data_IF_169202274712
#
_entry.id   IF_169202274712
#
_cell.length_a   1.000
_cell.length_b   1.000
_cell.length_c   1.000
_cell.angle_alpha   90.00
_cell.angle_beta   90.00
_cell.angle_gamma   90.00
#
_symmetry.space_group_name_H-M   'P 1'
#
loop_
_entity.id
_entity.type
_entity.pdbx_description
1 polymer ?
#
# COMPACT_ATOMS: atom_id res chain seq x y z
N UNK A 1 -21.42 -43.20 -7.77
CA UNK A 1 -19.98 -42.83 -7.39
C UNK A 1 -20.19 -41.56 -6.83
N UNK A 2 -20.20 -41.16 -5.90
CA UNK A 2 -20.82 -39.84 -4.75
C UNK A 2 -19.51 -39.39 -4.86
N UNK A 3 -19.24 -38.25 -5.23
CA UNK A 3 -17.97 -37.03 -4.99
C UNK A 3 -18.54 -36.60 -3.41
N UNK A 4 -17.90 -37.22 -2.26
CA UNK A 4 -17.65 -36.60 -1.27
C UNK A 4 -16.94 -34.57 -1.79
N UNK A 5 -18.01 -33.78 -1.68
CA UNK A 5 -17.10 -32.68 -1.70
C UNK A 5 -16.77 -32.92 -0.07
N UNK A 6 -15.52 -32.89 0.24
CA UNK A 6 -15.11 -32.58 2.11
C UNK A 6 -15.04 -31.30 1.69
N UNK A 7 -16.39 -30.50 2.46
CA UNK A 7 -16.12 -29.31 3.33
C UNK A 7 -15.27 -29.27 4.10
N UNK A 8 -13.90 -29.17 4.12
CA UNK A 8 -13.21 -29.32 4.92
C UNK A 8 -12.58 -27.89 5.43
N UNK A 9 -13.53 -27.54 6.95
CA UNK A 9 -13.07 -26.31 7.46
C UNK A 9 -11.85 -25.52 7.59
N UNK A 10 -11.57 -24.57 7.31
CA UNK A 10 -10.02 -24.30 6.85
C UNK A 10 -9.68 -23.91 8.55
N UNK A 11 -8.48 -24.80 9.15
CA UNK A 11 -7.39 -25.15 9.50
C UNK A 11 -6.60 -23.89 9.60
N UNK A 12 -6.19 -23.74 10.93
CA UNK A 12 -5.22 -22.66 11.79
C UNK A 12 -4.23 -22.45 13.02
N UNK A 13 -3.41 -22.34 12.89
CA UNK A 13 -2.48 -21.94 13.93
C UNK A 13 -2.18 -20.86 14.47
N UNK A 14 -1.75 -20.63 15.68
CA UNK A 14 -1.30 -19.43 16.56
C UNK A 14 0.16 -18.85 16.03
N UNK A 15 0.59 -17.84 15.97
CA UNK A 15 1.46 -17.35 16.24
C UNK A 15 1.49 -15.95 16.66
N UNK A 16 2.36 -15.34 17.58
CA UNK A 16 2.15 -14.71 18.82
C UNK A 16 0.70 -14.27 19.35
N UNK A 17 0.47 -12.98 18.70
CA UNK A 17 -0.92 -12.56 19.22
C UNK A 17 -1.99 -13.11 18.15
N UNK A 18 -1.64 -13.29 17.24
CA UNK A 18 -2.35 -13.91 15.94
C UNK A 18 -2.89 -14.94 15.21
N UNK A 19 -3.73 -15.09 14.89
CA UNK A 19 -4.88 -16.61 14.26
C UNK A 19 -4.56 -16.56 12.83
N UNK A 20 -3.74 -17.53 12.35
CA UNK A 20 -2.82 -17.98 10.63
C UNK A 20 -3.63 -18.60 10.21
N UNK A 21 -4.54 -18.36 9.15
CA UNK A 21 -5.24 -19.96 8.37
C UNK A 21 -3.56 -21.02 7.78
N UNK A 22 -4.15 -21.86 8.05
CA UNK A 22 -2.81 -22.95 7.55
C UNK A 22 -3.46 -23.76 5.87
N UNK A 23 -4.71 -23.69 5.98
CA UNK A 23 -5.40 -24.70 4.71
C UNK A 23 -4.97 -23.52 3.67
N UNK A 24 -4.66 -24.44 2.36
CA UNK A 24 -4.82 -23.84 1.04
C UNK A 24 -5.46 -23.39 0.77
N UNK A 25 -6.35 -21.99 -0.10
CA UNK A 25 -7.67 -21.52 -0.74
C UNK A 25 -7.55 -23.01 -1.78
N UNK A 26 -9.21 -22.98 -2.19
CA UNK A 26 -9.32 -23.55 -3.52
C UNK A 26 -9.37 -22.63 -4.84
N UNK A 27 -9.17 -23.32 -5.97
CA UNK A 27 -9.38 -22.79 -6.97
C UNK A 27 -10.13 -21.37 -7.15
N UNK A 28 -11.48 -21.30 -6.68
CA UNK A 28 -12.50 -20.34 -6.46
C UNK A 28 -12.30 -19.72 -5.34
N UNK A 29 -11.77 -19.94 -4.26
CA UNK A 29 -11.27 -19.38 -3.21
C UNK A 29 -10.03 -18.34 -3.73
N UNK A 30 -9.10 -18.55 -4.27
CA UNK A 30 -7.90 -18.01 -5.12
C UNK A 30 -8.21 -16.69 -5.89
N UNK A 31 -9.67 -17.42 -6.73
CA UNK A 31 -10.55 -16.42 -7.82
C UNK A 31 -11.04 -15.15 -6.90
N UNK A 32 -11.27 -15.56 -5.86
CA UNK A 32 -12.16 -14.60 -5.09
C UNK A 32 -11.24 -13.70 -4.55
N UNK A 33 -10.29 -14.07 -4.11
CA UNK A 33 -9.24 -13.10 -3.33
C UNK A 33 -8.50 -12.00 -4.30
N UNK A 34 -7.86 -12.81 -5.96
CA UNK A 34 -7.58 -12.10 -6.69
C UNK A 34 -8.75 -11.04 -7.16
N UNK A 35 -9.98 -11.36 -7.12
CA UNK A 35 -11.19 -10.12 -7.47
C UNK A 35 -11.26 -9.67 -6.18
N UNK A 36 -10.90 -9.60 -5.27
CA UNK A 36 -11.09 -8.63 -3.66
C UNK A 36 -9.59 -7.97 -3.98
N UNK A 37 -8.78 -8.65 -4.11
CA UNK A 37 -7.22 -7.82 -3.14
C UNK A 37 -6.25 -7.35 -4.98
N UNK A 38 -6.67 -7.90 -6.33
CA UNK A 38 -6.01 -7.60 -7.20
C UNK A 38 -4.93 -9.10 -7.33
N UNK A 39 -3.76 -8.34 -7.47
CA UNK A 39 -2.66 -9.96 -7.46
C UNK A 39 -2.71 -10.52 -5.82
N UNK A 40 -2.45 -12.04 -6.19
CA UNK A 40 -1.92 -12.23 -5.07
C UNK A 40 -0.58 -13.18 -4.98
N UNK A 41 0.14 -13.18 -4.16
CA UNK A 41 1.45 -14.05 -4.44
C UNK A 41 1.16 -15.24 -4.27
N UNK A 42 1.87 -16.43 -4.18
CA UNK A 42 2.19 -17.20 -3.84
C UNK A 42 3.63 -18.19 -3.73
N UNK A 43 4.15 -18.54 -3.09
CA UNK A 43 5.73 -19.13 -2.52
C UNK A 43 5.24 -20.75 -1.88
N UNK A 44 6.18 -21.52 -2.63
CA UNK A 44 6.15 -23.15 -2.33
C UNK A 44 7.82 -22.98 -2.00
N UNK A 45 7.87 -23.56 -1.19
CA UNK A 45 9.60 -24.06 -0.43
C UNK A 45 10.15 -25.20 -1.10
N UNK A 46 9.75 -26.16 -1.91
CA UNK A 46 9.73 -27.21 -2.28
C UNK A 46 9.51 -28.35 -1.59
N UNK A 47 9.51 -28.05 -0.22
CA UNK A 47 9.62 -29.19 1.23
C UNK A 47 8.02 -29.23 1.25
N UNK A 48 7.09 -29.05 0.41
CA UNK A 48 5.43 -28.97 0.74
C UNK A 48 4.75 -27.84 2.07
N UNK A 49 6.10 -26.71 1.74
CA UNK A 49 4.88 -25.41 2.57
C UNK A 49 4.83 -24.47 1.70
N UNK A 50 3.77 -23.90 2.00
CA UNK A 50 3.05 -22.68 0.73
C UNK A 50 2.65 -21.67 1.51
N UNK A 51 2.94 -20.62 1.19
CA UNK A 51 2.51 -19.07 1.88
C UNK A 51 1.47 -18.38 0.94
N UNK A 52 0.57 -17.89 1.22
CA UNK A 52 -0.09 -16.93 -0.02
C UNK A 52 -0.08 -15.45 0.60
N UNK A 53 -0.36 -14.15 -0.60
CA UNK A 53 0.22 -12.99 0.33
C UNK A 53 -1.11 -11.86 -0.39
N UNK A 54 -1.49 -11.53 0.14
CA UNK A 54 -2.17 -10.25 -0.65
C UNK A 54 -1.74 -8.87 -0.67
N UNK A 55 -1.41 -7.87 -1.25
CA UNK A 55 -0.77 -6.80 -1.58
C UNK A 55 -1.64 -6.30 -0.46
N UNK A 56 -0.97 -4.84 0.36
CA UNK A 56 -1.60 -4.23 1.23
C UNK A 56 -2.41 -2.90 0.75
N UNK A 57 -3.41 -2.75 1.23
CA UNK A 57 -4.47 -1.79 1.21
C UNK A 57 -4.25 -0.90 1.53
N UNK A 58 -4.35 0.62 1.37
CA UNK A 58 -4.09 1.63 1.80
C UNK A 58 -4.34 1.95 3.65
N UNK A 59 -5.30 1.17 4.12
CA UNK A 59 -5.15 1.24 5.76
C UNK A 59 -4.27 0.16 6.06
N UNK A 60 -3.96 -1.24 5.43
CA UNK A 60 -2.54 -1.31 6.22
C UNK A 60 -1.34 -0.89 6.05
N UNK A 61 -1.52 0.23 4.82
CA UNK A 61 -0.10 0.75 4.85
C UNK A 61 0.02 2.02 5.94
N UNK A 62 -1.36 2.53 5.72
CA UNK A 62 -1.46 3.61 6.79
C UNK A 62 -0.71 2.75 8.68
N UNK A 63 -1.52 2.08 9.03
CA UNK A 63 -1.25 1.52 10.05
C UNK A 63 0.37 1.21 10.54
N UNK A 64 1.07 0.82 9.26
CA UNK A 64 2.58 0.31 9.47
C UNK A 64 3.45 1.19 9.09
N UNK A 65 3.29 2.25 8.39
CA UNK A 65 4.04 3.70 8.44
C UNK A 65 3.21 4.56 10.21
N UNK A 66 2.37 4.57 10.42
CA UNK A 66 2.27 5.21 12.27
C UNK A 66 2.73 4.07 13.19
N UNK A 67 3.25 2.76 12.64
CA UNK A 67 4.01 2.32 13.77
C UNK A 67 5.23 2.63 13.92
N UNK A 68 6.12 2.68 12.42
CA UNK A 68 7.13 3.00 11.96
C UNK A 68 7.81 4.61 12.50
N UNK A 69 6.45 5.75 12.70
CA UNK A 69 6.67 6.80 13.15
C UNK A 69 6.64 7.04 14.45
N UNK A 70 6.60 6.14 15.44
CA UNK A 70 6.77 5.91 17.18
C UNK A 70 7.53 5.25 17.40
N UNK A 71 8.69 5.40 16.32
CA UNK A 71 9.45 4.90 16.93
C UNK A 71 9.99 3.31 16.83
N UNK A 72 9.76 2.65 16.14
CA UNK A 72 9.52 1.31 15.94
C UNK A 72 10.57 1.26 14.51
N UNK A 73 11.60 0.01 14.78
CA UNK A 73 12.57 -0.46 13.22
C UNK A 73 11.52 -0.62 11.90
N UNK A 74 12.45 0.00 11.09
CA UNK A 74 11.84 -0.89 9.70
C UNK A 74 11.37 -2.32 9.74
N UNK A 75 12.78 -3.24 10.53
CA UNK A 75 11.86 -4.64 10.66
C UNK A 75 10.96 -4.71 11.49
N UNK A 76 10.65 -3.95 12.41
CA UNK A 76 8.76 -3.92 12.82
C UNK A 76 7.99 -3.56 11.94
N UNK A 77 8.12 -3.04 10.37
CA UNK A 77 7.56 -2.15 10.06
C UNK A 77 7.00 -3.15 8.47
N UNK A 78 8.41 -3.88 8.10
CA UNK A 78 8.05 -4.71 7.33
C UNK A 78 7.49 -6.91 7.65
N UNK A 79 7.57 -6.74 8.71
CA UNK A 79 7.19 -7.83 9.84
C UNK A 79 5.63 -7.36 10.01
N UNK A 80 4.97 -5.89 10.54
CA UNK A 80 4.00 -5.95 10.62
C UNK A 80 3.22 -5.74 8.73
N UNK A 81 3.74 -5.55 7.82
CA UNK A 81 3.11 -5.56 6.42
C UNK A 81 3.00 -6.64 6.21
N UNK A 82 4.33 -7.55 6.20
CA UNK A 82 3.80 -8.97 5.86
C UNK A 82 3.01 -10.09 6.72
N UNK A 83 2.79 -9.61 8.16
CA UNK A 83 1.61 -10.40 8.36
C UNK A 83 0.70 -9.79 8.19
N UNK A 84 0.20 -8.80 8.26
CA UNK A 84 -0.70 -8.28 7.62
C UNK A 84 -1.81 -8.64 6.51
N UNK A 85 -0.72 -8.93 5.82
CA UNK A 85 -0.98 -9.37 4.05
C UNK A 85 -1.45 -10.83 3.64
N UNK A 86 -1.13 -11.83 5.44
CA UNK A 86 -0.83 -13.05 4.88
C UNK A 86 -2.45 -13.33 4.85
N UNK A 87 -2.65 -14.47 3.51
CA UNK A 87 -4.21 -15.16 3.20
C UNK A 87 -4.12 -16.01 4.18
N UNK A 88 -2.88 -16.69 3.90
CA UNK A 88 -2.88 -18.53 4.14
C UNK A 88 -1.33 -18.71 4.05
N UNK A 89 -1.15 -19.79 4.83
CA UNK A 89 0.15 -20.61 4.62
C UNK A 89 0.59 -21.31 5.80
N UNK A 90 1.28 -22.32 6.31
CA UNK A 90 2.25 -23.10 7.29
C UNK A 90 2.95 -22.28 7.90
N UNK A 91 3.05 -22.86 9.07
CA UNK A 91 3.38 -21.82 10.41
C UNK A 91 4.85 -22.14 10.45
N UNK A 92 5.80 -22.96 9.13
CA UNK A 92 7.01 -23.12 8.98
C UNK A 92 7.73 -21.39 8.76
N UNK A 93 6.89 -20.52 7.81
CA UNK A 93 7.01 -19.38 7.36
C UNK A 93 6.79 -18.48 8.54
N UNK A 94 6.42 -18.58 9.32
CA UNK A 94 6.81 -18.05 10.20
C UNK A 94 8.20 -18.25 11.52
N UNK A 95 7.85 -19.60 11.87
CA UNK A 95 9.16 -19.91 12.75
C UNK A 95 10.51 -20.28 12.11
N UNK A 96 10.81 -20.50 10.79
CA UNK A 96 12.06 -20.43 10.18
C UNK A 96 12.88 -19.51 9.57
N UNK A 97 13.74 -18.74 10.14
CA UNK A 97 14.52 -17.17 9.67
C UNK A 97 14.68 -17.71 8.23
N UNK A 98 15.51 -18.46 7.92
CA UNK A 98 15.79 -18.26 6.76
C UNK A 98 14.73 -18.40 5.39
N UNK A 99 13.84 -18.76 5.85
CA UNK A 99 12.48 -19.01 5.14
C UNK A 99 11.22 -17.76 5.31
N UNK A 100 11.65 -17.25 6.33
CA UNK A 100 11.04 -15.83 6.52
C UNK A 100 11.45 -14.56 5.50
N UNK A 101 12.80 -14.80 6.07
CA UNK A 101 13.93 -13.68 4.94
C UNK A 101 13.69 -13.70 3.84
N UNK A 102 13.45 -15.38 2.99
CA UNK A 102 13.71 -15.23 1.81
C UNK A 102 12.42 -14.97 1.05
N UNK A 103 11.28 -15.14 2.27
CA UNK A 103 9.68 -14.25 1.62
C UNK A 103 9.75 -13.13 1.46
N UNK A 104 10.53 -12.32 2.54
CA UNK A 104 10.19 -11.00 3.04
C UNK A 104 11.20 -10.26 1.55
N UNK A 105 12.44 -11.04 0.89
CA UNK A 105 13.08 -10.52 0.12
C UNK A 105 11.93 -10.60 -1.28
N UNK A 106 11.18 -11.25 -1.53
CA UNK A 106 10.37 -11.49 -2.16
C UNK A 106 9.28 -10.24 -2.60
N UNK A 107 8.57 -10.56 -1.15
CA UNK A 107 7.38 -9.58 -0.78
C UNK A 107 7.64 -7.57 -0.64
N UNK A 108 9.12 -7.43 -0.50
CA UNK A 108 9.53 -6.00 -0.35
C UNK A 108 9.12 -5.10 -1.70
N UNK A 109 9.75 -5.40 -2.97
CA UNK A 109 9.87 -4.91 -4.63
C UNK A 109 8.23 -4.98 -4.74
N UNK A 110 7.33 -6.05 -4.32
CA UNK A 110 5.97 -6.07 -4.81
C UNK A 110 5.10 -4.95 -3.47
N UNK A 111 5.43 -4.27 -2.41
CA UNK A 111 4.91 -3.47 -1.43
C UNK A 111 5.75 -1.84 -1.89
N UNK A 112 6.26 -1.73 -2.86
CA UNK A 112 6.75 -0.66 -2.46
C UNK A 112 5.95 0.13 -3.50
N UNK A 113 5.60 1.66 -3.00
CA UNK A 113 4.98 2.51 -3.44
C UNK A 113 5.60 3.38 -4.80
N UNK A 114 4.80 3.24 -5.93
CA UNK A 114 5.48 4.13 -7.04
C UNK A 114 5.89 5.60 -6.56
N UNK A 115 6.85 5.67 -7.08
CA UNK A 115 6.93 7.46 -7.39
C UNK A 115 6.13 8.00 -8.17
N UNK A 116 5.56 9.03 -8.37
CA UNK A 116 4.37 9.67 -9.08
C UNK A 116 5.69 11.01 -10.07
N UNK A 117 5.48 10.99 -11.31
CA UNK A 117 6.48 11.79 -12.26
C UNK A 117 5.52 13.24 -11.65
N UNK A 118 6.47 14.58 -11.40
CA UNK A 118 5.65 15.76 -11.20
C UNK A 118 6.61 16.86 -11.99
N UNK A 119 5.53 17.63 -12.76
CA UNK A 119 6.16 18.46 -14.08
C UNK A 119 4.98 19.49 -13.93
N UNK A 120 6.07 20.67 -13.60
CA UNK A 120 5.70 22.19 -13.85
C UNK A 120 5.02 22.45 -15.06
N UNK A 121 3.77 23.03 -15.28
CA UNK A 121 3.46 23.60 -16.73
C UNK A 121 2.95 24.83 -16.37
N UNK A 122 3.92 25.87 -17.06
CA UNK A 122 4.17 27.33 -16.85
C UNK A 122 2.71 27.65 -17.31
N UNK A 123 2.73 27.05 -18.74
CA UNK A 123 1.31 27.73 -19.14
C UNK A 123 -0.23 27.85 -18.52
N UNK A 124 -0.46 26.91 -17.55
CA UNK A 124 -1.20 26.73 -16.67
C UNK A 124 -1.17 27.37 -15.63
N UNK A 125 -0.01 27.27 -14.81
CA UNK A 125 0.49 27.60 -13.23
C UNK A 125 -0.19 26.18 -12.26
N UNK A 126 0.09 25.10 -13.11
CA UNK A 126 -0.73 23.71 -12.56
C UNK A 126 1.01 22.56 -12.22
N UNK A 127 0.76 21.83 -11.77
CA UNK A 127 1.80 20.71 -11.63
C UNK A 127 0.62 19.53 -12.30
N UNK A 128 1.28 18.77 -12.99
CA UNK A 128 1.06 17.66 -13.75
C UNK A 128 1.76 16.41 -13.18
N UNK A 129 0.84 15.16 -12.07
CA UNK A 129 1.36 14.10 -11.86
C UNK A 129 0.58 13.16 -12.95
N UNK A 130 1.93 12.33 -12.96
CA UNK A 130 2.07 10.66 -13.27
C UNK A 130 1.99 9.71 -12.53
N UNK A 131 1.36 8.67 -12.68
CA UNK A 131 1.45 7.45 -11.53
C UNK A 131 0.82 5.93 -12.20
N UNK A 132 1.41 5.37 -12.75
CA UNK A 132 0.68 4.15 -13.10
C UNK A 132 -0.34 3.94 -14.05
N UNK A 133 0.32 5.24 -14.81
CA UNK A 133 -0.82 5.42 -16.05
C UNK A 133 -2.02 6.82 -15.56
N UNK A 134 -2.54 6.66 -14.48
CA UNK A 134 -2.86 7.85 -14.03
C UNK A 134 -2.40 8.82 -14.48
N UNK A 135 -3.07 9.99 -15.32
CA UNK A 135 -2.78 11.87 -15.16
C UNK A 135 -3.63 12.04 -14.49
N UNK A 136 -3.27 13.22 -13.88
CA UNK A 136 -3.92 14.44 -13.37
C UNK A 136 -3.05 15.86 -12.99
N UNK A 137 -3.70 17.11 -12.93
CA UNK A 137 -3.21 18.12 -12.47
C UNK A 137 -3.78 18.59 -11.31
N UNK A 138 -2.83 19.33 -10.64
CA UNK A 138 -2.97 19.93 -9.06
C UNK A 138 -2.27 21.26 -9.28
N UNK A 139 -3.10 22.41 -8.32
CA UNK A 139 -2.61 23.77 -8.04
C UNK A 139 -2.00 23.68 -7.20
N UNK A 140 -0.65 24.42 -7.12
CA UNK A 140 0.60 24.48 -5.83
C UNK A 140 -0.49 24.82 -4.14
N UNK A 141 -0.14 24.04 -3.46
CA UNK A 141 -0.95 24.04 -2.25
C UNK A 141 -0.67 25.36 -1.46
N UNK A 142 -1.04 26.35 -1.09
CA UNK A 142 -0.99 27.19 -0.30
C UNK A 142 -0.88 27.01 0.82
N UNK A 143 -0.30 27.88 2.17
CA UNK A 143 -0.14 27.79 3.31
C UNK A 143 -1.55 27.86 4.14
N UNK A 144 -2.55 28.51 3.54
CA UNK A 144 -4.07 27.95 4.67
C UNK A 144 -4.43 26.99 4.04
N UNK A 145 -4.22 26.16 2.68
CA UNK A 145 -5.01 25.08 2.24
C UNK A 145 -4.15 24.16 3.21
N UNK A 146 -2.90 23.97 3.23
CA UNK A 146 -1.77 22.90 4.12
C UNK A 146 -2.52 23.19 5.41
N UNK A 147 -2.50 24.16 6.41
CA UNK A 147 -2.80 24.55 7.41
C UNK A 147 -4.59 23.73 7.75
N UNK A 148 -5.22 24.25 6.58
CA UNK A 148 -6.98 23.61 6.80
C UNK A 148 -7.09 21.74 6.82
N UNK A 149 -5.89 21.60 6.27
CA UNK A 149 -5.87 20.04 5.30
C UNK A 149 -5.30 19.08 6.73
N UNK A 150 -4.42 19.79 7.51
CA UNK A 150 -3.83 19.44 9.00
C UNK A 150 -4.76 19.61 10.03
N UNK A 151 -5.49 21.08 10.17
CA UNK A 151 -6.56 20.56 11.23
C UNK A 151 -7.92 19.37 10.80
N UNK A 152 -8.12 19.30 9.73
CA UNK A 152 -8.91 18.40 9.09
C UNK A 152 -7.98 16.68 9.61
N UNK A 153 -6.79 16.59 9.71
CA UNK A 153 -6.19 14.83 10.25
C UNK A 153 -6.42 15.19 11.83
N UNK A 154 -7.82 15.56 11.93
CA UNK A 154 -7.91 15.49 13.77
C UNK A 154 -6.90 13.82 14.46
N UNK A 155 -6.80 13.05 13.55
CA UNK A 155 -6.64 11.57 14.20
C UNK A 155 -4.91 11.50 14.24
N UNK A 156 -4.36 12.55 13.14
CA UNK A 156 -2.50 12.45 12.98
C UNK A 156 -2.41 11.19 12.02
N UNK A 157 -3.21 11.05 11.50
CA UNK A 157 -2.84 9.09 10.58
C UNK A 157 -2.15 9.81 9.39
N UNK A 158 -1.21 8.88 8.82
CA UNK A 158 -0.02 8.85 7.78
C UNK A 158 -1.19 9.23 6.49
N UNK A 159 -0.77 9.58 5.89
CA UNK A 159 -1.30 10.13 4.38
C UNK A 159 -2.34 11.10 4.63
N UNK A 160 -2.88 11.68 5.88
CA UNK A 160 -4.35 12.20 5.87
C UNK A 160 -4.80 13.31 5.52
N UNK A 161 -3.33 14.23 5.99
CA UNK A 161 -3.40 15.50 5.34
C UNK A 161 -2.79 15.41 3.90
N UNK A 162 -2.28 15.15 3.36
CA UNK A 162 -2.12 14.95 2.36
C UNK A 162 -3.56 14.09 1.20
N UNK A 163 -5.01 13.74 1.86
CA UNK A 163 -5.52 13.08 0.98
C UNK A 163 -7.01 14.42 1.15
N UNK A 164 -6.89 15.07 2.41
CA UNK A 164 -7.25 16.50 2.55
C UNK A 164 -7.40 17.80 1.16
N UNK A 165 -5.79 17.74 1.43
CA UNK A 165 -5.00 18.55 0.31
C UNK A 165 -4.89 18.40 -0.77
N UNK A 166 -5.04 17.25 -0.73
CA UNK A 166 -5.49 16.82 -2.72
C UNK A 166 -6.69 16.71 -2.82
N UNK A 167 -7.77 16.95 -2.77
CA UNK A 167 -9.11 17.29 -2.74
C UNK A 167 -9.26 18.77 -2.79
N UNK A 168 -8.46 19.60 -1.93
CA UNK A 168 -8.43 21.21 -2.24
C UNK A 168 -7.65 22.05 -3.37
N UNK A 169 -6.69 20.78 -4.37
CA UNK A 169 -5.92 21.46 -5.49
C UNK A 169 -6.06 20.64 -6.64
N UNK A 170 -6.59 19.14 -6.48
CA UNK A 170 -7.39 19.17 -7.50
C UNK A 170 -7.51 19.48 -8.62
N UNK A 171 -7.18 19.98 -9.93
CA UNK A 171 -7.77 20.83 -11.31
C UNK A 171 -8.48 19.83 -11.96
N UNK A 172 -8.06 18.77 -12.91
CA UNK A 172 -7.99 18.41 -13.61
C UNK A 172 -7.69 16.21 -13.48
N UNK A 173 -8.35 15.68 -14.55
CA UNK A 173 -8.62 14.16 -14.27
C UNK A 173 -9.14 13.51 -13.54
N UNK A 174 -8.93 11.89 -13.40
CA UNK A 174 -10.08 11.39 -12.48
C UNK A 174 -9.49 10.86 -11.33
N UNK A 175 -9.80 11.42 -10.10
CA UNK A 175 -9.76 11.13 -8.79
C UNK A 175 -10.16 10.06 -8.36
N UNK A 176 -11.51 9.97 -9.01
CA UNK A 176 -12.24 8.60 -8.18
C UNK A 176 -11.57 7.32 -8.91
N UNK A 177 -11.41 7.34 -9.96
CA UNK A 177 -10.52 6.30 -10.42
C UNK A 177 -8.80 6.05 -9.98
N UNK A 178 -8.64 7.32 -10.18
CA UNK A 178 -6.94 7.19 -9.16
C UNK A 178 -7.29 6.28 -7.77
N UNK A 179 -7.84 6.61 -6.85
CA UNK A 179 -8.85 5.99 -5.33
C UNK A 179 -9.17 4.49 -5.82
N UNK A 180 -9.56 3.82 -6.68
CA UNK A 180 -9.51 2.35 -6.84
C UNK A 180 -8.29 1.84 -6.85
N UNK A 181 -6.80 2.62 -7.14
CA UNK A 181 -5.99 1.93 -7.01
C UNK A 181 -5.01 2.53 -6.14
N UNK A 182 -4.89 1.79 -5.18
CA UNK A 182 -4.29 2.48 -3.73
C UNK A 182 -2.68 2.91 -3.91
N UNK A 183 -1.87 2.08 -4.49
CA UNK A 183 -0.95 2.57 -4.89
C UNK A 183 -0.23 3.46 -5.91
N UNK A 184 -1.26 3.65 -6.94
CA UNK A 184 -1.08 4.75 -7.67
C UNK A 184 -2.11 5.94 -6.48
N UNK A 185 -2.36 5.46 -5.99
CA UNK A 185 -3.09 6.62 -5.31
C UNK A 185 -2.10 7.39 -3.74
N UNK A 186 -1.72 6.54 -3.15
CA UNK A 186 -0.14 6.60 -1.78
C UNK A 186 1.00 7.47 -2.77
N UNK A 187 1.35 6.83 -4.13
CA UNK A 187 2.29 7.26 -4.99
C UNK A 187 2.25 9.27 -5.52
N UNK A 188 0.50 9.34 -5.50
CA UNK A 188 0.14 11.14 -5.80
C UNK A 188 0.27 11.57 -4.21
N UNK A 189 -0.20 10.75 -2.88
CA UNK A 189 0.02 10.96 -1.82
C UNK A 189 1.18 11.95 -1.47
N UNK A 190 2.04 11.08 -1.56
CA UNK A 190 3.72 10.99 -1.49
C UNK A 190 4.23 12.19 -2.87
N UNK A 191 3.61 12.48 -3.79
CA UNK A 191 4.04 13.26 -4.24
C UNK A 191 3.78 15.18 -3.91
N UNK A 192 2.63 14.96 -3.15
CA UNK A 192 2.09 15.59 -2.64
C UNK A 192 2.58 16.74 -1.24
N UNK A 193 3.01 15.36 -0.89
CA UNK A 193 4.01 15.53 0.47
C UNK A 193 5.18 16.41 -0.35
N UNK A 194 5.51 16.24 -1.12
CA UNK A 194 6.99 16.78 -1.34
C UNK A 194 6.96 18.21 -2.41
N UNK A 195 5.86 18.59 -2.63
CA UNK A 195 4.63 19.71 -3.33
C UNK A 195 4.83 20.57 -2.12
N UNK A 196 4.27 20.54 -0.79
CA UNK A 196 4.40 20.70 0.34
C UNK A 196 5.84 21.54 0.74
N UNK A 197 6.91 20.86 0.63
CA UNK A 197 8.42 21.49 1.02
C UNK A 197 9.19 21.71 -0.61
N UNK A 198 8.86 21.75 -1.60
CA UNK A 198 9.73 22.34 -2.61
C UNK A 198 10.02 23.85 -2.53
N UNK A 199 10.44 24.03 -2.48
CA UNK A 199 11.19 25.69 -2.80
C UNK A 199 10.91 25.73 -4.27
N UNK A 200 10.50 26.47 -4.91
CA UNK A 200 10.64 27.02 -6.22
C UNK A 200 11.69 27.70 -6.24
N UNK A 201 12.73 27.84 -6.94
CA UNK A 201 13.90 28.77 -7.45
C UNK A 201 13.70 29.14 -9.05
N UNK A 202 12.75 30.07 -8.97
CA UNK A 202 13.15 30.31 -10.57
C UNK A 202 14.35 31.15 -11.14
N UNK A 203 15.50 30.36 -11.64
CA UNK A 203 16.68 31.34 -12.31
C UNK A 203 15.98 31.57 -14.14
N UNK A 204 15.77 32.81 -13.60
CA UNK A 204 15.84 33.81 -14.95
C UNK A 204 16.99 33.94 -15.60
N UNK A 205 17.10 33.74 -16.87
CA UNK A 205 18.07 34.21 -17.82
C UNK A 205 18.23 35.63 -17.57
N UNK A 206 19.25 36.20 -16.94
CA UNK A 206 19.50 38.06 -17.61
C UNK A 206 20.35 37.66 -18.78
#
# INVERSE_FOLDING_TARGET
>A
MTQIKENTAPEFFTHGEQKYRSTPPSKEEEAQWKATFGEVLAADDGEGHRLWLRRPDLPIMRVAIAQFKKGKTTIDFEDLLFKSCWLAGNEAWLVNEDLYEAALNEFEPWVEIPDAETRFLADENLYELKVKGFVGKVAKPSRRQRKQAEKRNTANKPFGTEMHLLEMIWQEGDLNELRQDDFAYMGILAAIQELKTRKIVELVKK
#
